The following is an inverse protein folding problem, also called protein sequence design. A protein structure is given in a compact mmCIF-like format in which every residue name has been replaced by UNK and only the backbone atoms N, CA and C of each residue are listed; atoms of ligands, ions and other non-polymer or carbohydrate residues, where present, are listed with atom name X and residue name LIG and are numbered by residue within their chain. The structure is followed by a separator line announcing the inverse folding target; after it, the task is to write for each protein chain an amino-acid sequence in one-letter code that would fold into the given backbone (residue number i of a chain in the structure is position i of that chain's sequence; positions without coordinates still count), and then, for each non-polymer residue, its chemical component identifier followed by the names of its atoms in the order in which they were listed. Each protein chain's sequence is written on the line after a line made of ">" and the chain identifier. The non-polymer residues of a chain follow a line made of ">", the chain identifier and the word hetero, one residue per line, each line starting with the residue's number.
data_IF_938442251735
#
_entry.id   IF_938442251735
#
_cell.length_a   1.000
_cell.length_b   1.000
_cell.length_c   1.000
_cell.angle_alpha   90.00
_cell.angle_beta   90.00
_cell.angle_gamma   90.00
#
_symmetry.space_group_name_H-M   'P 1'
#
loop_
_entity.id
_entity.type
_entity.pdbx_description
1 polymer ?
#
# COMPACT_ATOMS: atom_id res chain seq x y z
N UNK A 1 1.97 13.25 -27.18
CA UNK A 1 1.47 12.34 -25.84
C UNK A 1 2.27 12.71 -24.59
N UNK A 2 2.10 12.81 -23.48
CA UNK A 2 2.61 12.92 -22.80
C UNK A 2 3.57 11.58 -22.00
N UNK A 3 4.92 11.38 -21.54
CA UNK A 3 5.67 10.47 -21.34
C UNK A 3 5.70 10.18 -19.67
N UNK A 4 5.52 8.57 -19.66
CA UNK A 4 4.99 8.30 -18.54
C UNK A 4 6.35 6.84 -18.08
N UNK A 5 6.83 6.88 -17.29
CA UNK A 5 7.93 5.89 -16.40
C UNK A 5 6.92 4.91 -15.51
N UNK A 6 7.43 3.78 -15.83
CA UNK A 6 7.15 2.61 -14.88
C UNK A 6 8.00 2.41 -14.24
N UNK A 7 8.36 2.57 -12.96
CA UNK A 7 9.69 2.22 -11.97
C UNK A 7 9.49 1.33 -11.25
N UNK A 8 10.44 -0.04 -11.20
CA UNK A 8 10.43 -1.32 -10.50
C UNK A 8 11.31 -0.58 -9.73
N UNK A 9 11.25 -1.00 -8.72
CA UNK A 9 12.37 -1.20 -7.31
C UNK A 9 12.41 -2.37 -7.06
N UNK A 10 13.29 -3.46 -7.09
CA UNK A 10 13.73 -4.41 -7.09
C UNK A 10 14.64 -5.20 -5.82
N UNK A 11 14.87 -5.93 -5.27
CA UNK A 11 15.65 -6.42 -4.15
C UNK A 11 14.92 -7.87 -4.01
N UNK A 12 15.67 -8.38 -4.87
CA UNK A 12 15.57 -10.24 -4.54
C UNK A 12 14.17 -10.89 -4.46
N UNK A 13 13.56 -10.46 -5.85
CA UNK A 13 12.53 -10.85 -6.56
C UNK A 13 12.54 -11.50 -7.61
N UNK A 14 13.89 -12.25 -7.92
CA UNK A 14 14.18 -13.35 -9.53
C UNK A 14 12.41 -14.23 -9.70
N UNK A 15 11.87 -14.30 -8.64
CA UNK A 15 10.83 -15.38 -9.25
C UNK A 15 9.67 -14.60 -9.80
N UNK A 16 9.54 -13.14 -9.94
CA UNK A 16 8.25 -12.62 -9.71
C UNK A 16 8.77 -11.32 -11.07
N UNK A 17 10.07 -10.67 -10.37
CA UNK A 17 10.40 -9.98 -11.68
C UNK A 17 9.90 -9.62 -13.37
N UNK A 18 10.35 -11.04 -13.95
CA UNK A 18 10.17 -11.05 -15.46
C UNK A 18 8.60 -10.60 -15.90
N UNK A 19 7.65 -10.89 -14.81
CA UNK A 19 6.52 -10.54 -14.84
C UNK A 19 6.11 -9.60 -14.97
N UNK A 20 6.47 -8.78 -13.82
CA UNK A 20 6.37 -7.38 -13.70
C UNK A 20 6.94 -6.23 -14.79
N UNK A 21 8.14 -6.33 -14.94
CA UNK A 21 8.73 -6.29 -16.40
C UNK A 21 8.28 -6.21 -17.51
N UNK A 22 7.48 -7.62 -17.80
CA UNK A 22 6.66 -8.09 -18.94
C UNK A 22 5.16 -7.14 -18.96
N UNK A 23 4.68 -7.08 -17.63
CA UNK A 23 3.72 -6.37 -17.83
C UNK A 23 3.74 -4.94 -17.95
N UNK A 24 4.52 -4.19 -17.24
CA UNK A 24 4.91 -2.79 -17.93
C UNK A 24 5.35 -2.88 -19.36
N UNK A 25 6.06 -3.70 -20.03
CA UNK A 25 6.64 -3.18 -21.50
C UNK A 25 5.44 -3.28 -22.32
N UNK A 26 4.26 -4.32 -22.00
CA UNK A 26 2.87 -4.75 -22.57
C UNK A 26 1.56 -3.91 -22.53
N UNK A 27 2.34 -2.60 -22.01
CA UNK A 27 1.20 -1.34 -22.13
C UNK A 27 0.80 -0.57 -23.44
N UNK A 28 -0.50 -0.31 -23.53
CA UNK A 28 -1.37 0.32 -24.63
C UNK A 28 -0.98 1.60 -25.04
N UNK A 29 -0.13 2.37 -24.01
CA UNK A 29 0.68 3.77 -24.16
C UNK A 29 1.72 3.58 -24.85
N UNK A 30 1.54 4.49 -25.99
CA UNK A 30 3.17 4.50 -26.60
C UNK A 30 4.29 5.17 -26.01
N UNK A 31 3.57 6.21 -25.18
CA UNK A 31 4.65 7.09 -24.66
C UNK A 31 5.20 6.47 -23.06
N UNK A 32 4.87 5.09 -23.30
CA UNK A 32 5.48 4.05 -21.53
C UNK A 32 6.90 4.26 -21.59
N UNK A 33 7.55 4.29 -20.80
CA UNK A 33 9.33 3.95 -20.47
C UNK A 33 9.14 2.67 -19.58
N UNK A 34 9.75 1.56 -19.21
CA UNK A 34 10.24 1.20 -17.78
C UNK A 34 11.60 1.01 -17.94
N UNK A 35 11.77 2.02 -16.23
CA UNK A 35 13.11 1.66 -15.68
C UNK A 35 13.10 0.39 -14.39
N UNK A 36 14.45 0.11 -14.42
CA UNK A 36 13.82 -0.89 -13.15
C UNK A 36 15.36 -0.58 -12.46
N UNK A 37 15.24 -0.26 -10.98
CA UNK A 37 16.63 -0.10 -10.25
C UNK A 37 16.49 -1.10 -9.25
N UNK A 38 17.57 -2.12 -9.24
CA UNK A 38 18.03 -3.02 -8.65
C UNK A 38 18.66 -2.34 -7.11
N UNK A 39 18.09 -2.56 -6.17
CA UNK A 39 18.69 -2.60 -5.18
C UNK A 39 19.89 -3.17 -4.16
N UNK A 40 21.24 -3.85 -4.80
CA UNK A 40 21.91 -4.92 -4.63
C UNK A 40 21.22 -6.52 -5.02
N UNK A 41 20.44 -7.05 -5.15
CA UNK A 41 20.16 -7.85 -5.04
C UNK A 41 21.28 -9.08 -5.36
N UNK A 42 21.16 -9.98 -4.21
CA UNK A 42 22.01 -11.34 -4.46
C UNK A 42 21.56 -12.69 -5.27
N UNK A 43 20.19 -12.78 -5.62
CA UNK A 43 19.65 -13.62 -6.26
C UNK A 43 19.96 -13.31 -7.71
N UNK A 44 19.25 -14.13 -8.77
CA UNK A 44 19.35 -14.07 -10.25
C UNK A 44 18.76 -12.67 -11.06
N UNK A 45 18.08 -12.13 -10.06
CA UNK A 45 17.03 -10.49 -10.58
C UNK A 45 17.99 -10.03 -11.33
N UNK A 46 19.55 -9.46 -11.07
CA UNK A 46 20.30 -9.06 -12.03
C UNK A 46 20.54 -9.44 -13.71
N UNK A 47 20.68 -10.89 -13.84
CA UNK A 47 21.01 -11.82 -15.09
C UNK A 47 19.59 -11.68 -15.61
N UNK A 48 18.09 -11.32 -15.16
CA UNK A 48 16.70 -11.29 -15.60
C UNK A 48 16.89 -9.80 -16.06
N UNK A 49 17.24 -8.41 -15.41
CA UNK A 49 17.36 -7.34 -15.72
C UNK A 49 17.62 -7.51 -16.90
N UNK A 50 19.24 -7.42 -16.99
CA UNK A 50 20.24 -7.84 -18.14
C UNK A 50 19.96 -8.64 -19.19
N UNK A 51 18.71 -9.65 -19.33
CA UNK A 51 18.10 -10.16 -20.46
C UNK A 51 17.51 -9.02 -21.28
N UNK A 52 16.68 -8.10 -20.67
CA UNK A 52 15.93 -7.23 -21.33
C UNK A 52 16.73 -6.46 -22.17
N UNK A 53 17.92 -5.88 -21.94
CA UNK A 53 18.50 -4.89 -23.21
C UNK A 53 18.46 -3.89 -22.77
N UNK A 54 18.35 -3.54 -23.99
CA UNK A 54 17.62 -1.85 -24.33
C UNK A 54 15.86 -1.58 -24.33
N UNK A 55 15.49 -2.85 -24.00
CA UNK A 55 14.53 -2.89 -23.66
C UNK A 55 13.36 -1.88 -22.77
N UNK A 56 14.81 -1.70 -21.69
CA UNK A 56 14.43 -1.17 -20.30
C UNK A 56 15.52 -0.25 -19.66
N UNK A 57 15.41 1.05 -19.32
CA UNK A 57 16.60 1.38 -18.85
C UNK A 57 16.71 0.71 -17.21
N UNK A 58 18.21 0.48 -16.75
CA UNK A 58 18.40 -0.43 -15.76
C UNK A 58 19.68 0.29 -15.07
N UNK A 59 19.56 0.42 -13.61
CA UNK A 59 19.88 1.07 -12.31
C UNK A 59 20.38 -0.31 -11.40
N UNK A 60 21.69 -0.37 -11.77
CA UNK A 60 22.03 -1.15 -10.48
C UNK A 60 22.87 -0.45 -9.57
N UNK A 61 22.75 -0.81 -8.14
CA UNK A 61 22.83 -0.15 -7.17
C UNK A 61 23.42 -1.19 -5.57
N UNK A 62 24.17 -0.43 -5.07
CA UNK A 62 24.29 -1.07 -3.52
C UNK A 62 23.01 -1.25 -2.97
N UNK A 63 23.00 -1.67 -2.02
CA UNK A 63 21.96 -2.25 -1.18
C UNK A 63 21.74 -1.20 0.05
N UNK A 64 20.46 -0.55 -0.40
CA UNK A 64 20.04 0.94 0.51
C UNK A 64 18.81 0.58 0.89
N UNK A 65 18.30 0.14 1.15
CA UNK A 65 16.64 -0.18 1.10
C UNK A 65 15.74 0.15 0.44
N UNK A 66 14.15 0.52 0.27
CA UNK A 66 13.35 0.80 -0.80
C UNK A 66 13.33 2.35 -0.72
N UNK A 67 13.71 3.06 0.29
CA UNK A 67 13.28 4.26 0.24
C UNK A 67 14.61 4.93 -0.73
N UNK A 68 15.73 4.54 -0.03
CA UNK A 68 17.28 4.28 -1.25
C UNK A 68 17.02 4.09 -2.97
N UNK A 69 16.08 2.95 -3.14
CA UNK A 69 15.51 2.62 -3.93
C UNK A 69 14.69 3.95 -4.87
N UNK A 70 13.87 3.94 -3.97
CA UNK A 70 12.87 5.48 -4.92
C UNK A 70 13.46 6.37 -4.94
N UNK A 71 14.42 6.64 -4.31
CA UNK A 71 15.21 8.48 -4.36
C UNK A 71 15.93 7.91 -5.91
N UNK A 72 16.36 6.93 -5.61
CA UNK A 72 17.41 6.94 -7.05
C UNK A 72 16.55 6.70 -8.38
N UNK A 73 15.47 5.81 -7.98
CA UNK A 73 14.06 5.92 -9.51
C UNK A 73 13.70 7.28 -9.85
N UNK A 74 14.04 8.17 -8.64
CA UNK A 74 12.56 9.41 -9.01
C UNK A 74 14.27 10.58 -9.69
N UNK A 75 15.27 9.85 -9.33
CA UNK A 75 16.66 10.78 -9.71
C UNK A 75 16.76 10.63 -11.70
N UNK A 76 16.36 9.13 -11.50
CA UNK A 76 16.14 8.74 -13.09
C UNK A 76 15.52 9.19 -14.24
N UNK A 77 13.97 9.44 -13.41
CA UNK A 77 13.11 9.83 -14.39
C UNK A 77 12.84 11.28 -14.89
N UNK A 78 12.96 11.29 -15.81
CA UNK A 78 12.37 13.02 -16.46
C UNK A 78 10.71 12.71 -16.91
N UNK A 79 10.20 12.22 -16.86
CA UNK A 79 9.19 12.14 -17.58
C UNK A 79 7.98 12.75 -16.70
N UNK A 80 6.41 13.57 -17.11
CA UNK A 80 5.73 14.02 -16.06
C UNK A 80 4.90 13.03 -15.21
N UNK A 81 4.79 11.79 -15.99
CA UNK A 81 4.23 11.17 -14.94
C UNK A 81 4.37 9.72 -14.76
N UNK A 82 4.58 9.64 -13.24
CA UNK A 82 5.48 8.12 -13.24
C UNK A 82 4.25 7.03 -12.28
N UNK A 83 4.42 5.76 -12.61
CA UNK A 83 4.09 4.61 -12.06
C UNK A 83 4.82 3.82 -11.15
N UNK A 84 5.43 3.47 -9.75
CA UNK A 84 5.66 2.64 -8.88
C UNK A 84 4.81 1.28 -8.67
N UNK A 85 5.76 0.45 -9.45
CA UNK A 85 5.30 -1.15 -9.99
C UNK A 85 6.39 -2.11 -8.67
N UNK A 86 5.61 -2.23 -7.83
CA UNK A 86 6.57 -3.78 -6.69
C UNK A 86 6.87 -4.30 -7.77
N UNK A 87 7.93 -5.40 -7.72
CA UNK A 87 8.99 -6.08 -8.40
C UNK A 87 8.04 -7.71 -8.45
N UNK A 88 6.58 -8.01 -7.90
CA UNK A 88 5.80 -8.73 -7.55
C UNK A 88 4.78 -8.48 -7.92
N UNK A 89 4.31 -7.45 -8.00
CA UNK A 89 2.96 -7.13 -8.83
C UNK A 89 2.74 -7.09 -10.30
N UNK A 90 1.89 -6.46 -10.78
CA UNK A 90 1.10 -6.95 -12.17
C UNK A 90 0.61 -5.40 -12.77
N UNK A 91 0.78 -4.72 -14.05
CA UNK A 91 -0.08 -3.64 -14.31
C UNK A 91 -1.23 -4.49 -15.08
N UNK A 92 -2.19 -4.16 -15.71
CA UNK A 92 -2.67 -4.33 -17.18
C UNK A 92 -2.67 -4.20 -18.31
N UNK A 93 -2.69 -4.26 -19.67
CA UNK A 93 -2.54 -4.15 -20.72
C UNK A 93 -2.87 -1.99 -20.74
N UNK A 94 -4.07 -2.09 -20.12
CA UNK A 94 -4.99 -0.49 -20.50
C UNK A 94 -4.54 0.29 -19.13
N UNK A 95 -3.55 -0.46 -18.17
CA UNK A 95 -3.57 0.93 -17.12
C UNK A 95 -2.66 1.84 -17.21
N UNK A 96 -2.45 2.36 -18.59
CA UNK A 96 -1.40 3.47 -18.45
C UNK A 96 -2.50 4.86 -19.10
N UNK A 97 -3.01 3.75 -20.36
CA UNK A 97 -4.31 4.87 -21.05
C UNK A 97 -4.88 5.41 -20.02
N UNK A 98 -5.73 4.39 -19.13
CA UNK A 98 -6.61 4.89 -18.25
C UNK A 98 -6.33 5.83 -17.01
N UNK A 99 -4.98 5.66 -16.58
CA UNK A 99 -4.37 6.84 -16.14
C UNK A 99 -4.25 7.79 -16.61
N UNK A 100 -3.66 7.85 -17.65
CA UNK A 100 -3.28 9.20 -18.57
C UNK A 100 -4.70 10.15 -19.16
N UNK A 101 -6.05 8.94 -19.29
CA UNK A 101 -7.17 9.66 -19.37
C UNK A 101 -7.62 10.70 -17.92
N UNK A 102 -7.26 10.09 -16.75
CA UNK A 102 -7.75 10.54 -15.48
C UNK A 102 -7.13 11.95 -15.23
N UNK A 103 -5.80 11.27 -15.87
CA UNK A 103 -4.44 12.93 -15.38
C UNK A 103 -5.55 13.80 -16.27
N UNK A 104 -5.75 13.57 -17.52
CA UNK A 104 -6.31 15.10 -18.25
C UNK A 104 -7.70 15.30 -17.87
N UNK A 105 -8.56 14.88 -17.08
CA UNK A 105 -9.80 15.29 -16.78
C UNK A 105 -9.71 15.91 -15.39
N UNK A 106 -8.34 16.55 -14.88
CA UNK A 106 -8.70 17.47 -13.72
C UNK A 106 -7.21 17.27 -13.32
N UNK A 107 -7.04 18.64 -12.49
CA UNK A 107 -5.62 18.96 -11.94
C UNK A 107 -5.19 18.03 -10.82
N UNK A 108 -4.94 16.75 -11.20
CA UNK A 108 -4.55 15.63 -10.19
C UNK A 108 -3.34 15.75 -10.03
N UNK A 109 -3.10 15.63 -8.38
CA UNK A 109 -1.39 15.43 -8.14
C UNK A 109 -0.65 13.71 -8.21
N UNK A 110 -2.04 12.48 -7.90
CA UNK A 110 -1.94 11.75 -7.95
C UNK A 110 -3.60 10.95 -8.36
N UNK A 111 -3.23 9.92 -9.12
CA UNK A 111 -4.28 8.97 -9.81
C UNK A 111 -3.87 7.42 -8.97
N UNK A 112 -5.01 7.33 -8.24
CA UNK A 112 -4.96 5.92 -8.26
C UNK A 112 -5.92 4.94 -8.28
N UNK A 113 -5.71 3.54 -8.88
CA UNK A 113 -7.11 2.22 -9.14
C UNK A 113 -6.69 1.09 -8.23
N UNK A 114 -7.66 0.52 -8.75
CA UNK A 114 -7.85 -0.64 -7.92
C UNK A 114 -6.71 -2.02 -7.98
N UNK A 115 -6.75 -3.18 -7.44
CA UNK A 115 -5.52 -3.91 -7.76
C UNK A 115 -6.53 -5.04 -7.51
N UNK A 116 -6.48 -6.31 -8.53
CA UNK A 116 -6.96 -7.59 -8.29
C UNK A 116 -6.07 -8.36 -7.02
N UNK A 117 -6.49 -9.12 -6.25
CA UNK A 117 -5.59 -9.63 -5.19
C UNK A 117 -5.29 -11.00 -6.44
N UNK A 118 -4.32 -11.49 -5.85
CA UNK A 118 -3.29 -12.65 -6.53
C UNK A 118 -2.65 -13.05 -5.36
N UNK A 119 -2.73 -14.93 -5.84
CA UNK A 119 -2.16 -15.73 -5.35
C UNK A 119 -0.56 -15.38 -5.56
N UNK A 120 0.31 -16.48 -4.76
CA UNK A 120 0.93 -16.83 -5.14
C UNK A 120 1.65 -17.07 -6.77
N UNK A 121 0.96 -18.17 -6.87
CA UNK A 121 0.61 -18.71 -8.09
C UNK A 121 0.28 -18.18 -9.43
N UNK A 122 -0.58 -16.57 -8.76
CA UNK A 122 -0.78 -15.80 -10.17
C UNK A 122 -2.60 -16.21 -10.01
N UNK A 123 -3.26 -16.95 -9.55
CA UNK A 123 -4.28 -17.50 -9.61
C UNK A 123 -5.33 -16.08 -8.61
N UNK A 124 -6.31 -15.99 -9.75
CA UNK A 124 -7.05 -14.41 -8.97
C UNK A 124 -7.84 -15.15 -7.63
N UNK A 125 -7.75 -14.03 -6.72
CA UNK A 125 -8.80 -14.50 -5.34
C UNK A 125 -9.84 -14.51 -5.11
N UNK A 126 -9.88 -13.33 -6.34
CA UNK A 126 -11.74 -12.35 -6.73
C UNK A 126 -11.68 -11.69 -5.42
N UNK A 127 -10.87 -10.61 -5.16
CA UNK A 127 -10.84 -9.65 -4.00
C UNK A 127 -10.68 -8.48 -5.04
N UNK A 128 -10.56 -7.41 -4.91
CA UNK A 128 -10.29 -5.92 -5.19
C UNK A 128 -10.13 -5.24 -3.98
N UNK A 129 -8.55 -4.86 -4.15
CA UNK A 129 -8.32 -3.23 -3.12
C UNK A 129 -7.94 -2.03 -3.59
N UNK A 130 -8.38 -1.00 -3.16
CA UNK A 130 -8.82 -0.67 -2.12
C UNK A 130 -10.56 -1.08 -2.21
N UNK A 131 -11.38 -1.59 -1.44
CA UNK A 131 -12.90 -1.56 -1.65
C UNK A 131 -13.18 -0.27 -1.48
N UNK A 132 -13.13 0.95 -1.45
CA UNK A 132 -13.24 2.31 -1.46
C UNK A 132 -12.69 3.45 -2.15
N UNK A 133 -12.92 4.42 -2.56
CA UNK A 133 -12.45 5.09 -3.74
C UNK A 133 -11.85 6.25 -2.68
N UNK A 134 -10.29 6.88 -2.57
CA UNK A 134 -9.89 8.01 -1.70
C UNK A 134 -11.43 9.40 -1.90
N UNK A 135 -11.39 10.00 -0.92
CA UNK A 135 -12.08 11.45 -0.60
C UNK A 135 -11.27 12.53 -2.07
N UNK A 136 -12.24 13.20 -2.41
CA UNK A 136 -12.14 14.17 -3.04
C UNK A 136 -10.25 15.09 -1.98
N UNK A 137 -10.65 15.31 -1.70
CA UNK A 137 -9.63 16.20 -0.21
C UNK A 137 -8.66 15.10 0.53
N UNK A 138 -8.04 14.41 0.40
CA UNK A 138 -6.94 13.89 0.93
C UNK A 138 -6.33 14.74 1.94
N UNK A 139 -5.81 15.61 1.64
CA UNK A 139 -5.01 16.66 2.14
C UNK A 139 -5.27 17.08 3.93
N UNK A 140 -6.79 17.70 3.64
CA UNK A 140 -7.08 18.20 4.78
C UNK A 140 -7.46 16.80 5.82
N UNK A 141 -8.28 15.47 5.64
CA UNK A 141 -7.61 14.12 5.83
C UNK A 141 -6.41 13.79 6.75
N UNK A 142 -5.34 14.26 6.14
CA UNK A 142 -4.18 14.06 6.75
C UNK A 142 -3.92 15.12 7.69
N UNK A 143 -4.07 16.16 7.57
CA UNK A 143 -3.90 17.61 8.51
C UNK A 143 -4.76 16.91 9.43
N UNK A 144 -5.88 16.22 9.25
CA UNK A 144 -6.75 15.90 10.60
C UNK A 144 -6.06 14.70 11.54
N UNK A 145 -4.97 13.98 11.11
CA UNK A 145 -4.15 13.21 11.02
C UNK A 145 -4.90 11.62 10.42
N UNK A 146 -6.07 11.45 9.45
CA UNK A 146 -6.66 10.60 9.05
C UNK A 146 -5.34 9.80 7.75
N UNK A 147 -5.32 8.76 7.71
CA UNK A 147 -5.04 8.34 6.72
C UNK A 147 -6.13 7.97 5.53
N UNK A 148 -6.23 7.74 4.60
CA UNK A 148 -7.00 7.50 3.37
C UNK A 148 -6.78 6.68 2.80
N UNK A 149 -7.85 5.62 2.38
CA UNK A 149 -7.91 4.53 1.79
C UNK A 149 -6.96 4.82 0.15
N UNK A 150 -6.05 3.98 0.45
CA UNK A 150 -5.09 3.82 -0.97
C UNK A 150 -4.93 2.20 -0.92
N UNK A 151 -4.60 1.81 -2.70
CA UNK A 151 -4.25 0.64 -2.62
C UNK A 151 -2.76 0.35 -2.57
N UNK A 152 -1.61 -0.80 -2.43
CA UNK A 152 -0.60 -0.52 -2.62
C UNK A 152 0.63 -0.11 -3.36
N UNK A 153 1.50 -0.09 -3.32
CA UNK A 153 2.36 1.02 -4.31
C UNK A 153 2.00 0.61 -6.16
N UNK A 154 1.89 -0.43 -6.25
CA UNK A 154 1.39 -0.64 -7.53
C UNK A 154 0.16 0.20 -8.07
N UNK A 155 -0.56 0.20 -7.62
CA UNK A 155 -2.19 0.89 -7.78
C UNK A 155 -1.89 2.58 -7.60
N UNK A 156 -0.49 2.84 -7.96
CA UNK A 156 -0.71 4.44 -7.64
C UNK A 156 0.18 5.16 -8.89
N UNK A 157 0.14 6.28 -9.46
CA UNK A 157 0.41 7.19 -10.31
C UNK A 157 0.68 8.54 -10.01
N UNK A 158 1.24 8.61 -10.40
CA UNK A 158 2.01 10.37 -9.85
C UNK A 158 2.51 10.95 -10.67
N UNK A 159 1.85 12.79 -10.96
CA UNK A 159 2.96 13.77 -10.73
C UNK A 159 4.29 13.96 -10.98
N UNK A 160 5.30 13.61 -11.61
CA UNK A 160 6.68 13.89 -10.86
C UNK A 160 6.50 14.78 -10.52
N UNK A 161 6.24 16.16 -10.87
CA UNK A 161 6.62 17.50 -10.10
C UNK A 161 5.96 17.57 -8.66
N UNK A 162 4.89 16.52 -8.06
CA UNK A 162 4.46 16.62 -6.60
C UNK A 162 4.89 15.36 -5.78
N UNK A 163 5.57 14.29 -6.46
CA UNK A 163 6.98 13.33 -5.83
C UNK A 163 8.06 13.92 -5.67
N UNK A 164 8.60 15.28 -6.62
CA UNK A 164 9.75 16.24 -6.03
C UNK A 164 9.77 17.06 -4.80
N UNK A 165 8.52 17.18 -4.71
CA UNK A 165 8.24 18.05 -3.68
C UNK A 165 8.73 17.38 -2.02
N UNK A 166 8.22 15.71 -2.14
CA UNK A 166 8.38 15.00 -0.66
C UNK A 166 9.70 14.22 -1.00
N UNK A 167 9.79 13.74 -2.06
CA UNK A 167 11.50 13.11 -1.95
C UNK A 167 12.56 14.23 -2.85
N UNK A 168 13.74 13.95 -1.95
CA UNK A 168 14.18 12.40 -1.69
C UNK A 168 13.94 12.61 -0.17
N UNK A 169 13.59 11.79 0.40
CA UNK A 169 13.33 11.00 1.54
C UNK A 169 14.52 10.73 2.63
N UNK A 170 15.22 11.69 3.78
CA UNK A 170 15.79 10.94 4.30
C UNK A 170 15.90 9.28 4.87
N UNK A 171 17.47 9.10 4.32
CA UNK A 171 17.81 7.48 4.17
C UNK A 171 18.41 7.02 5.80
N UNK A 172 17.37 7.08 6.41
CA UNK A 172 17.93 6.66 7.98
C UNK A 172 17.34 4.90 8.24
N UNK A 173 18.43 4.39 9.52
CA UNK A 173 17.51 3.53 10.05
C UNK A 173 16.24 2.88 9.93
N UNK A 174 15.35 4.16 10.16
CA UNK A 174 13.83 4.02 10.55
C UNK A 174 13.24 4.20 9.23
N UNK A 175 13.53 5.06 8.27
CA UNK A 175 12.98 5.34 7.35
C UNK A 175 13.17 4.67 5.68
N UNK A 176 14.10 2.97 5.95
CA UNK A 176 14.67 2.18 5.40
C UNK A 176 13.91 1.61 3.96
N UNK A 177 12.37 1.10 5.05
CA UNK A 177 11.07 0.61 4.35
C UNK A 177 9.93 1.62 4.48
N UNK A 178 8.98 1.17 3.33
CA UNK A 178 8.14 1.92 3.77
C UNK A 178 8.08 2.92 2.34
N UNK A 179 8.90 3.40 0.82
CA UNK A 179 9.15 4.58 0.60
C UNK A 179 7.58 4.62 0.20
N UNK A 180 6.87 3.86 -0.27
CA UNK A 180 5.44 3.80 -0.64
C UNK A 180 4.61 4.54 -0.03
N UNK A 181 5.06 4.51 1.11
CA UNK A 181 4.29 5.69 2.65
C UNK A 181 4.31 6.76 2.30
N UNK A 182 5.20 7.18 1.58
CA UNK A 182 5.47 8.64 1.56
C UNK A 182 5.28 9.19 0.47
N UNK A 183 5.62 8.53 -0.84
CA UNK A 183 4.29 9.14 -2.21
C UNK A 183 2.92 8.82 -2.16
N UNK A 184 2.46 7.77 -1.15
CA UNK A 184 0.80 7.95 -0.78
C UNK A 184 0.22 8.98 -0.62
N UNK A 185 0.88 9.08 0.50
CA UNK A 185 0.16 10.43 1.73
C UNK A 185 0.84 11.21 1.44
N UNK A 186 2.28 11.23 1.29
CA UNK A 186 3.46 12.40 1.21
C UNK A 186 2.39 13.55 0.14
N UNK A 187 2.17 13.45 -1.10
CA UNK A 187 1.58 13.92 -2.62
C UNK A 187 0.67 14.09 -2.13
N UNK A 188 -0.59 13.56 -1.57
CA UNK A 188 -1.88 13.77 -1.71
C UNK A 188 -2.00 15.46 -0.44
N UNK A 189 -0.74 15.79 0.09
CA UNK A 189 -0.45 17.10 0.88
C UNK A 189 -0.32 18.18 -0.32
N UNK A 190 -0.19 18.01 -1.29
CA UNK A 190 0.45 19.30 -2.51
C UNK A 190 -0.67 19.35 -3.70
N UNK A 191 -1.59 18.12 -3.53
CA UNK A 191 -2.60 18.25 -4.50
C UNK A 191 -3.68 17.50 -4.40
N UNK A 192 -4.51 17.33 -5.19
CA UNK A 192 -5.65 16.35 -5.30
C UNK A 192 -5.52 14.81 -5.64
N UNK A 193 -5.90 14.13 -5.10
CA UNK A 193 -5.83 12.44 -5.55
C UNK A 193 -7.57 12.30 -6.73
N UNK A 194 -7.20 11.42 -7.00
CA UNK A 194 -8.46 10.82 -8.13
C UNK A 194 -8.21 9.62 -7.82
N UNK A 195 -9.24 8.68 -8.12
CA UNK A 195 -9.70 7.10 -7.60
C UNK A 195 -9.98 6.84 -9.20
N UNK A 196 -9.78 5.76 -9.75
CA UNK A 196 -10.38 4.62 -10.78
C UNK A 196 -10.97 3.77 -10.20
N UNK A 197 -12.62 3.32 -10.11
CA UNK A 197 -12.44 2.09 -9.63
C UNK A 197 -11.90 0.88 -10.00
N UNK A 198 -11.92 0.83 -11.48
CA UNK A 198 -11.98 -0.12 -12.38
C UNK A 198 -10.05 -0.81 -11.80
N UNK A 199 -10.00 -2.06 -11.47
CA UNK A 199 -8.94 -3.06 -11.65
C UNK A 199 -8.04 -2.65 -12.51
N UNK A 200 -6.64 -2.11 -12.72
CA UNK A 200 -5.74 -1.80 -13.59
C UNK A 200 -4.58 -2.29 -13.30
N UNK A 201 -4.78 -3.69 -12.43
CA UNK A 201 -3.50 -4.43 -12.39
C UNK A 201 -3.53 -5.32 -11.32
N UNK A 202 -2.98 -6.45 -10.76
CA UNK A 202 -2.91 -7.12 -9.46
C UNK A 202 -1.85 -7.08 -8.51
N UNK A 203 -2.42 -7.26 -7.24
CA UNK A 203 -1.47 -6.91 -5.91
C UNK A 203 -0.81 -8.66 -5.91
N UNK A 204 0.26 -9.38 -5.85
CA UNK A 204 0.53 -9.84 -5.39
C UNK A 204 0.66 -10.79 -3.96
N UNK A 205 -0.11 -11.83 -3.58
CA UNK A 205 -0.02 -12.23 -2.07
C UNK A 205 1.05 -13.36 -1.57
N UNK A 206 1.90 -13.03 -1.07
CA UNK A 206 3.24 -14.63 -0.96
C UNK A 206 2.51 -15.75 -0.05
N UNK A 207 1.66 -15.81 0.64
CA UNK A 207 1.10 -16.42 1.74
C UNK A 207 0.21 -17.44 1.42
N UNK A 208 -0.33 -18.49 2.22
CA UNK A 208 -1.40 -19.15 2.27
C UNK A 208 -2.73 -18.43 2.75
N UNK A 209 -2.96 -16.98 2.25
CA UNK A 209 -3.44 -15.93 2.31
C UNK A 209 -4.62 -16.24 3.50
N UNK A 210 -5.58 -17.14 2.44
CA UNK A 210 -6.62 -17.63 3.38
C UNK A 210 -6.83 -18.46 4.85
N UNK A 211 -5.69 -18.56 5.23
CA UNK A 211 -5.42 -19.20 6.29
C UNK A 211 -4.52 -18.35 7.80
N UNK A 212 -4.10 -17.69 6.89
CA UNK A 212 -3.23 -16.27 8.02
C UNK A 212 -4.40 -15.60 8.60
N UNK A 213 -4.31 -15.49 9.65
CA UNK A 213 -5.00 -14.16 10.77
C UNK A 213 -5.27 -12.37 10.02
N UNK A 214 -4.25 -12.28 9.13
CA UNK A 214 -3.85 -10.62 8.41
C UNK A 214 -3.56 -11.05 7.05
N UNK A 215 -4.52 -10.06 6.20
CA UNK A 215 -4.42 -9.69 4.75
C UNK A 215 -3.17 -9.15 4.42
N UNK A 216 -1.98 -9.14 4.68
CA UNK A 216 -1.11 -8.30 3.98
C UNK A 216 0.37 -9.07 3.49
N UNK A 217 0.92 -8.75 2.40
CA UNK A 217 2.35 -9.31 2.76
C UNK A 217 3.68 -8.50 3.98
N UNK A 218 3.07 -8.70 4.99
CA UNK A 218 3.90 -8.18 6.14
C UNK A 218 4.79 -9.77 6.36
N UNK A 219 6.18 -9.05 6.28
CA UNK A 219 7.35 -10.21 6.70
C UNK A 219 6.92 -10.45 8.07
N UNK A 220 6.91 -11.68 8.67
CA UNK A 220 7.00 -12.42 10.05
C UNK A 220 7.77 -10.91 11.17
N UNK A 221 8.71 -10.69 9.96
CA UNK A 221 9.53 -9.69 11.79
C UNK A 221 8.84 -8.53 11.41
N UNK A 222 7.71 -7.77 10.83
CA UNK A 222 7.27 -6.27 10.77
C UNK A 222 6.50 -6.27 11.77
N UNK A 223 7.65 -5.87 13.16
CA UNK A 223 6.78 -5.14 14.26
C UNK A 223 5.56 -4.15 13.62
N UNK A 224 4.93 -4.34 12.66
CA UNK A 224 4.05 -3.36 12.20
C UNK A 224 3.30 -1.79 12.77
N UNK A 225 3.09 -2.25 14.01
CA UNK A 225 2.59 -0.63 14.78
C UNK A 225 3.80 -0.06 14.88
N UNK A 226 4.62 -0.22 15.24
CA UNK A 226 5.92 0.35 15.49
C UNK A 226 6.37 1.19 13.96
N UNK A 227 6.76 0.11 13.03
CA UNK A 227 6.85 0.95 11.85
C UNK A 227 5.87 1.64 10.92
N UNK A 228 4.27 2.05 11.28
CA UNK A 228 3.56 2.98 11.17
C UNK A 228 3.81 4.03 11.61
N UNK A 229 3.78 4.22 13.08
CA UNK A 229 4.10 5.03 13.49
C UNK A 229 5.88 6.57 13.26
N UNK A 230 6.71 5.15 13.17
CA UNK A 230 8.03 5.32 12.57
C UNK A 230 7.67 6.15 11.22
N UNK A 231 7.12 6.02 10.49
CA UNK A 231 6.98 6.16 9.08
C UNK A 231 5.76 7.58 9.36
N UNK A 232 4.79 7.83 9.72
CA UNK A 232 4.05 8.59 10.47
C UNK A 232 5.06 9.80 10.66
N UNK A 233 5.89 9.75 11.82
CA UNK A 233 6.55 10.73 12.48
C UNK A 233 7.75 11.56 10.90
N UNK A 234 8.24 10.10 10.63
CA UNK A 234 9.00 10.65 8.95
C UNK A 234 8.21 11.94 8.38
N UNK A 235 7.09 11.14 8.11
CA UNK A 235 6.21 12.22 6.98
C UNK A 235 5.96 13.25 7.72
N UNK A 236 5.51 13.33 8.82
CA UNK A 236 5.63 14.77 9.31
C UNK A 236 6.72 15.12 9.51
N UNK A 237 7.88 15.01 9.75
CA UNK A 237 8.86 16.18 9.47
C UNK A 237 9.19 16.50 8.43
N UNK A 238 9.36 15.78 6.92
CA UNK A 238 9.45 15.63 5.58
C UNK A 238 8.23 16.95 5.08
N UNK A 239 7.12 16.78 5.97
CA UNK A 239 5.97 17.92 5.32
C UNK A 239 5.48 19.35 5.93
N UNK A 240 6.90 19.32 7.65
CA UNK A 240 7.22 20.41 8.35
C UNK A 240 8.58 21.01 6.80
N UNK A 241 9.59 20.30 7.04
CA UNK A 241 10.53 20.30 6.29
C UNK A 241 10.46 21.31 4.73
N UNK A 242 9.54 20.52 4.08
CA UNK A 242 9.43 20.90 2.46
C UNK A 242 8.19 21.29 1.94
N UNK A 243 7.28 21.70 2.68
CA UNK A 243 5.84 21.68 2.80
C UNK A 243 5.90 23.42 3.20
N UNK A 244 6.29 23.19 4.56
CA UNK A 244 5.97 24.21 5.74
C UNK A 244 4.01 23.63 6.32
N UNK A 245 3.75 22.32 6.59
CA UNK A 245 2.59 21.51 6.71
C UNK A 245 3.04 21.29 8.14
N UNK A 246 2.17 21.26 8.91
CA UNK A 246 2.06 20.56 10.44
C UNK A 246 1.06 19.52 10.01
N UNK A 247 1.50 18.58 10.69
CA UNK A 247 0.71 17.04 10.82
C UNK A 247 0.50 16.71 11.95
N UNK A 248 -0.26 16.83 12.87
CA UNK A 248 -0.65 16.09 14.54
C UNK A 248 0.20 15.19 14.56
N UNK A 249 0.64 14.68 15.80
CA UNK A 249 1.44 13.79 16.72
C UNK A 249 0.84 12.50 16.60
N UNK A 250 -0.64 12.28 16.40
CA UNK A 250 -1.06 11.25 16.40
C UNK A 250 -1.71 10.75 15.02
N UNK A 251 -1.71 9.51 14.38
CA UNK A 251 -2.55 9.52 13.18
C UNK A 251 -4.03 8.31 14.06
N UNK A 252 -4.65 8.30 12.27
CA UNK A 252 -5.76 7.56 12.65
C UNK A 252 -6.21 6.70 11.31
N UNK A 253 -5.78 5.21 11.90
CA UNK A 253 -5.82 4.47 10.58
C UNK A 253 -6.63 3.20 10.62
N UNK A 254 -7.92 2.86 10.28
CA UNK A 254 -8.38 1.31 10.62
C UNK A 254 -7.59 0.39 10.26
N UNK A 255 -6.82 0.47 9.49
CA UNK A 255 -6.09 -0.99 9.32
C UNK A 255 -4.89 -0.68 10.12
N UNK A 256 -4.11 -0.22 10.56
CA UNK A 256 -3.51 -0.32 11.46
C UNK A 256 -3.82 -0.63 13.06
N UNK A 257 -4.92 0.12 13.29
CA UNK A 257 -5.36 -0.46 14.60
C UNK A 257 -6.30 -2.02 14.69
N UNK A 258 -6.35 -2.05 13.51
CA UNK A 258 -7.37 -3.79 12.90
C UNK A 258 -5.84 -4.37 13.67
N UNK A 259 -4.60 -4.26 13.02
CA UNK A 259 -3.29 -5.05 12.68
C UNK A 259 -2.93 -5.42 14.18
N UNK A 260 -2.96 -4.27 15.28
CA UNK A 260 -3.22 -4.48 16.59
C UNK A 260 -3.84 -5.11 17.36
N UNK A 261 -5.74 -5.12 17.42
CA UNK A 261 -6.63 -5.94 17.56
C UNK A 261 -6.25 -7.31 17.19
N UNK A 262 -5.78 -7.70 15.98
CA UNK A 262 -5.79 -9.08 15.96
C UNK A 262 -4.43 -9.69 15.80
N UNK A 263 -3.08 -8.90 16.56
CA UNK A 263 -2.25 -9.69 17.13
C UNK A 263 -2.51 -9.87 18.58
N UNK A 264 -3.48 -9.10 19.06
CA UNK A 264 -3.88 -9.24 20.71
C UNK A 264 -4.51 -10.11 20.93
N UNK A 265 -5.99 -10.00 20.17
CA UNK A 265 -6.93 -10.95 19.97
C UNK A 265 -6.75 -12.42 20.07
N UNK A 266 -5.60 -12.74 18.91
CA UNK A 266 -6.18 -14.17 18.10
C UNK A 266 -5.39 -15.13 19.31
N UNK A 267 -5.78 -15.81 19.37
CA UNK A 267 -5.06 -16.94 20.40
C UNK A 267 -5.14 -16.59 21.76
N UNK A 268 -6.00 -15.19 21.95
CA UNK A 268 -5.63 -14.97 23.68
C UNK A 268 -6.62 -15.57 24.56
N UNK A 269 -6.30 -15.72 25.88
CA UNK A 269 -7.39 -16.52 26.78
C UNK A 269 -8.43 -15.20 27.07
N UNK A 270 -10.05 -15.59 27.33
CA UNK A 270 -10.74 -15.02 27.87
C UNK A 270 -10.49 -13.39 28.56
N UNK A 271 -9.57 -13.67 29.66
CA UNK A 271 -9.13 -13.08 30.16
C UNK A 271 -8.46 -12.09 29.78
N UNK A 272 -7.68 -12.13 28.86
CA UNK A 272 -6.34 -10.96 28.11
C UNK A 272 -7.20 -10.45 26.90
N UNK A 273 -8.64 -10.73 26.17
CA UNK A 273 -9.08 -10.64 25.69
C UNK A 273 -10.07 -9.38 26.39
N UNK A 274 -10.71 -9.54 27.29
CA UNK A 274 -11.21 -8.76 28.35
C UNK A 274 -10.42 -7.46 28.74
N UNK A 275 -8.96 -7.48 28.98
CA UNK A 275 -7.96 -6.64 29.68
C UNK A 275 -7.86 -6.09 28.55
N UNK A 276 -7.74 -6.44 27.34
CA UNK A 276 -7.34 -5.76 26.12
C UNK A 276 -8.35 -4.73 25.84
N UNK A 277 -9.52 -5.13 25.60
CA UNK A 277 -10.93 -4.55 25.50
C UNK A 277 -11.26 -3.36 26.83
N UNK A 278 -10.67 -3.69 27.66
CA UNK A 278 -11.49 -2.65 29.12
C UNK A 278 -10.31 -1.33 29.38
N UNK A 279 -9.20 -1.28 28.50
CA UNK A 279 -8.28 -0.70 29.02
C UNK A 279 -7.18 -0.12 27.35
N UNK A 280 -7.30 -0.76 26.82
CA UNK A 280 -6.11 -0.75 25.43
C UNK A 280 -7.42 -0.41 23.90
N UNK A 281 -8.53 -0.82 23.82
CA UNK A 281 -8.87 -0.79 22.67
C UNK A 281 -9.33 0.76 22.19
N UNK A 282 -8.92 1.97 23.29
CA UNK A 282 -9.51 2.90 23.04
C UNK A 282 -8.67 3.75 21.42
N UNK A 283 -8.35 3.46 21.16
CA UNK A 283 -7.29 4.06 19.64
C UNK A 283 -8.61 3.23 18.68
N UNK A 284 -8.24 1.99 18.69
CA UNK A 284 -9.09 0.89 17.90
C UNK A 284 -10.73 1.65 17.65
N UNK A 285 -11.22 1.42 18.91
CA UNK A 285 -12.64 1.85 18.91
C UNK A 285 -12.90 3.39 18.33
N UNK A 286 -12.07 4.48 18.78
CA UNK A 286 -11.65 5.48 18.07
C UNK A 286 -11.73 5.13 16.37
N UNK A 287 -11.02 4.52 15.67
CA UNK A 287 -10.44 4.22 14.67
C UNK A 287 -11.74 3.54 13.90
N UNK A 288 -12.46 3.29 14.26
CA UNK A 288 -13.73 2.84 14.21
C UNK A 288 -15.22 3.84 13.89
N UNK A 289 -15.34 4.70 15.00
CA UNK A 289 -16.35 5.26 15.78
C UNK A 289 -15.99 6.81 14.91
N UNK A 290 -15.23 7.34 14.67
CA UNK A 290 -14.67 8.49 14.11
C UNK A 290 -14.60 8.62 12.85
N UNK A 291 -14.23 6.83 12.17
CA UNK A 291 -13.89 6.71 10.41
C UNK A 291 -14.88 7.99 9.60
N UNK A 292 -14.14 8.73 9.32
CA UNK A 292 -14.66 9.51 8.21
C UNK A 292 -15.43 8.79 6.70
N UNK A 293 -14.56 7.14 6.60
CA UNK A 293 -15.07 6.42 5.34
C UNK A 293 -16.21 5.70 5.47
N UNK A 294 -16.50 5.68 6.71
CA UNK A 294 -17.72 4.79 7.30
C UNK A 294 -19.12 5.21 7.06
N UNK A 295 -20.05 4.32 6.93
CA UNK A 295 -21.69 4.89 7.26
C UNK A 295 -21.48 4.06 8.70
N UNK A 296 -22.51 4.58 9.38
CA UNK A 296 -23.56 3.79 10.78
C UNK A 296 -23.23 2.64 10.69
N UNK A 297 -23.84 1.51 9.60
CA UNK A 297 -24.12 0.27 9.65
C UNK A 297 -22.74 -0.81 9.39
N UNK A 298 -21.76 0.04 9.09
CA UNK A 298 -20.48 -0.16 9.05
C UNK A 298 -20.05 -0.42 10.73
N UNK A 299 -19.56 0.98 10.99
CA UNK A 299 -19.71 1.29 12.50
C UNK A 299 -20.26 0.31 13.27
N UNK A 300 -21.34 -0.21 13.39
CA UNK A 300 -21.87 -0.76 14.50
C UNK A 300 -22.11 -2.30 14.08
N UNK A 301 -21.51 -2.64 13.06
CA UNK A 301 -21.50 -4.11 12.58
C UNK A 301 -20.08 -4.71 12.59
N UNK A 302 -18.75 -3.51 12.99
CA UNK A 302 -17.53 -3.78 13.08
C UNK A 302 -17.42 -4.17 14.54
N UNK A 303 -17.85 -2.75 15.40
CA UNK A 303 -17.97 -3.06 17.04
C UNK A 303 -18.84 -4.38 17.26
N UNK A 304 -19.74 -4.98 16.86
CA UNK A 304 -20.56 -5.87 16.99
C UNK A 304 -19.98 -7.04 16.92
N UNK A 305 -18.99 -7.10 15.76
CA UNK A 305 -18.36 -8.47 15.83
C UNK A 305 -17.29 -8.67 16.78
N UNK A 306 -16.82 -7.25 16.49
CA UNK A 306 -16.08 -7.06 17.68
C UNK A 306 -15.87 -7.62 19.54
N UNK A 307 -16.99 -7.46 19.79
CA UNK A 307 -17.60 -7.45 21.02
C UNK A 307 -17.95 -9.40 20.98
N UNK A 308 -17.94 -9.92 19.54
CA UNK A 308 -18.41 -10.77 19.74
C UNK A 308 -17.06 -11.89 20.71
N UNK A 309 -16.05 -11.48 20.68
CA UNK A 309 -14.56 -11.65 20.88
C UNK A 309 -14.36 -11.97 22.16
N UNK A 310 -15.33 -11.15 22.95
CA UNK A 310 -15.10 -11.27 24.74
C UNK A 310 -16.36 -12.49 24.89
N UNK A 311 -16.75 -13.32 24.27
CA UNK A 311 -17.48 -14.38 24.73
C UNK A 311 -16.80 -15.44 24.92
N UNK A 312 -16.35 -16.02 26.56
CA UNK A 312 -15.77 -17.43 26.32
C UNK A 312 -15.75 -18.46 26.11
N UNK A 313 -15.05 -18.50 24.21
CA UNK A 313 -14.86 -19.34 23.63
C UNK A 313 -14.17 -19.52 22.30
N UNK A 314 -13.03 -19.82 22.60
CA UNK A 314 -11.92 -19.44 21.33
C UNK A 314 -12.26 -19.28 20.39
N UNK A 315 -12.46 -20.52 19.96
CA UNK A 315 -12.67 -20.90 18.34
C UNK A 315 -13.68 -19.92 17.92
N UNK A 316 -14.80 -19.29 18.14
CA UNK A 316 -15.62 -18.46 17.97
C UNK A 316 -14.49 -17.03 17.57
N UNK A 317 -13.97 -16.10 18.61
CA UNK A 317 -12.93 -15.10 18.92
C UNK A 317 -11.80 -15.01 17.30
N UNK A 318 -11.12 -16.35 17.92
CA UNK A 318 -10.39 -16.46 16.74
C UNK A 318 -11.00 -16.33 14.77
N UNK A 319 -12.28 -17.46 14.72
CA UNK A 319 -12.75 -16.78 13.42
C UNK A 319 -12.99 -15.74 13.39
N UNK A 320 -14.09 -14.62 14.47
CA UNK A 320 -14.11 -13.52 14.28
C UNK A 320 -13.16 -12.24 14.00
N UNK A 321 -11.84 -12.42 14.37
CA UNK A 321 -10.56 -11.73 13.80
C UNK A 321 -10.09 -12.18 12.83
N UNK A 322 -9.89 -13.79 12.29
CA UNK A 322 -10.08 -13.67 10.59
C UNK A 322 -11.23 -13.02 9.56
N UNK A 323 -12.49 -13.33 10.44
CA UNK A 323 -12.97 -12.48 9.64
C UNK A 323 -13.39 -10.99 9.33
N UNK A 324 -12.77 -10.44 10.45
CA UNK A 324 -12.82 -9.04 10.32
C UNK A 324 -11.25 -8.62 9.73
N UNK A 325 -10.43 -9.26 10.00
CA UNK A 325 -8.69 -8.74 9.38
C UNK A 325 -8.64 -9.50 7.99
N UNK A 326 -9.24 -10.39 7.67
CA UNK A 326 -8.86 -11.52 6.08
C UNK A 326 -9.59 -10.94 5.41
N UNK A 327 -10.23 -10.45 4.22
CA UNK A 327 -10.88 -10.83 3.44
C UNK A 327 -11.19 -11.98 2.77
N UNK A 328 -10.27 -12.64 2.59
CA UNK A 328 -10.53 -13.97 2.11
C UNK A 328 -10.71 -14.91 2.65
N UNK A 329 -10.83 -14.83 3.91
CA UNK A 329 -11.27 -15.94 5.10
C UNK A 329 -12.99 -15.79 4.61
N UNK A 330 -13.22 -14.55 4.49
CA UNK A 330 -15.20 -14.11 4.36
C UNK A 330 -15.59 -15.36 2.95
N UNK A 331 -14.93 -15.61 2.21
CA UNK A 331 -15.17 -15.78 1.17
C UNK A 331 -14.89 -17.74 1.09
N UNK A 332 -14.24 -17.92 1.63
CA UNK A 332 -13.79 -19.71 2.07
C UNK A 332 -15.11 -20.12 3.25
N UNK A 333 -16.11 -19.28 3.80
CA UNK A 333 -17.00 -19.97 4.23
C UNK A 333 -18.27 -19.97 3.81
N UNK A 334 -18.43 -18.95 2.32
CA UNK A 334 -19.36 -18.60 1.67
C UNK A 334 -19.54 -20.53 0.89
N UNK A 335 -18.51 -21.20 0.41
CA UNK A 335 -18.39 -22.01 -0.42
C UNK A 335 -18.64 -23.18 0.42
N UNK A 336 -18.96 -23.57 1.52
CA UNK A 336 -19.53 -24.23 2.37
C UNK A 336 -21.21 -23.64 3.12
#
# INVERSE_FOLDING_TARGET
>A
MKPVTIAICNYNYERFLADAIDSALAQDYPATQVLVVDDGSTDRSREIIGSYGSRIRAVLKANGGQVSAYNRALDEIDSEHVILLDADDLLYPNAVTEVMRRFASGDYAKVQFRLDVIGQDGMRTGVTVPHSDAPADCGTLLREGWLYPSPPASGNAYKRSALTKIFPIPETSESRYGADFFAIYGVALVGQVASIAQPLGAYRVHNSAAQDVSFANSEKNNKAPKAYTARWNALRYVARQRLNVELPSAFHDFSHEKAIFCSEIYGASFTERWRWFAFESRDYLHSIVANPFWGPVKKLGTIGLSCLCLVPYAPLSNYVVRFISNPLARRSSAAH
#
